data_IF_327039317989
#
_entry.id   IF_327039317989
#
_cell.length_a   1.000
_cell.length_b   1.000
_cell.length_c   1.000
_cell.angle_alpha   90.00
_cell.angle_beta   90.00
_cell.angle_gamma   90.00
#
_symmetry.space_group_name_H-M   'P 1'
#
loop_
_entity.id
_entity.type
_entity.pdbx_description
1 polymer ?
#
# COMPACT_ATOMS: atom_id res chain seq x y z
N UNK A 1 -2.33 9.88 2.08
CA UNK A 1 -3.54 9.87 3.11
C UNK A 1 -3.42 8.92 4.48
N UNK A 2 -4.31 9.78 5.36
CA UNK A 2 -3.76 9.68 7.07
C UNK A 2 -2.23 9.69 7.22
N UNK A 3 -1.21 10.15 6.45
CA UNK A 3 0.36 10.47 6.97
C UNK A 3 0.76 8.63 6.55
N UNK A 4 0.03 7.79 5.84
CA UNK A 4 0.65 6.59 5.54
C UNK A 4 0.09 5.41 6.44
N UNK A 5 -0.47 5.92 7.26
CA UNK A 5 -0.92 5.06 8.34
C UNK A 5 -2.12 4.34 8.44
N UNK A 6 -2.47 3.38 7.04
CA UNK A 6 -3.43 2.86 6.69
C UNK A 6 -2.84 1.52 6.14
N UNK A 7 -3.66 0.56 6.61
CA UNK A 7 -3.50 -0.50 6.07
C UNK A 7 -3.20 -1.29 4.17
N UNK A 8 -3.80 -0.08 4.00
CA UNK A 8 -4.32 -0.17 2.25
C UNK A 8 -3.03 0.80 1.54
N UNK A 9 -2.00 1.63 2.63
CA UNK A 9 -1.21 2.51 1.83
C UNK A 9 -0.14 1.63 0.81
N UNK A 10 0.31 2.36 -0.26
CA UNK A 10 1.28 1.52 -1.20
C UNK A 10 2.35 2.03 -1.00
N UNK A 11 2.96 0.81 0.12
CA UNK A 11 4.42 0.97 0.61
C UNK A 11 5.65 0.52 -0.51
N UNK A 12 5.72 -0.42 -1.74
CA UNK A 12 6.68 -0.30 -2.66
C UNK A 12 5.69 0.18 -3.84
N UNK A 13 6.07 1.39 -4.52
CA UNK A 13 5.28 1.51 -5.76
C UNK A 13 6.73 1.28 -6.95
N UNK A 14 5.92 0.00 -7.43
CA UNK A 14 6.98 -0.18 -8.73
C UNK A 14 6.76 0.32 -10.14
N UNK A 15 7.82 1.05 -10.59
CA UNK A 15 7.69 1.48 -11.89
C UNK A 15 8.33 1.29 -13.04
N UNK A 16 8.26 0.76 -14.16
CA UNK A 16 8.46 1.07 -15.16
C UNK A 16 9.49 1.47 -16.19
N UNK A 17 10.49 0.76 -16.56
CA UNK A 17 11.79 1.81 -16.58
C UNK A 17 11.46 2.99 -17.98
N UNK A 18 10.78 2.58 -18.65
CA UNK A 18 10.59 3.55 -19.66
C UNK A 18 10.43 4.87 -19.46
N UNK A 19 9.28 4.71 -17.50
CA UNK A 19 8.87 5.96 -17.26
C UNK A 19 9.40 6.12 -15.89
N UNK A 20 9.83 5.94 -15.33
CA UNK A 20 10.77 5.46 -14.19
C UNK A 20 11.29 7.28 -14.09
N UNK A 21 11.93 8.10 -14.46
CA UNK A 21 12.65 9.54 -14.46
C UNK A 21 11.19 10.18 -14.17
N UNK A 22 10.48 10.12 -15.47
CA UNK A 22 9.31 11.19 -15.54
C UNK A 22 8.36 10.94 -14.16
N UNK A 23 7.79 9.80 -14.19
CA UNK A 23 6.99 9.59 -12.63
C UNK A 23 8.09 10.04 -11.28
N UNK A 24 9.03 9.77 -11.25
CA UNK A 24 9.73 10.27 -10.10
C UNK A 24 9.54 11.50 -9.98
N UNK A 25 10.21 12.31 -11.22
CA UNK A 25 10.09 13.63 -10.96
C UNK A 25 8.62 14.12 -10.74
N UNK A 26 7.74 13.72 -11.36
CA UNK A 26 6.27 13.81 -10.78
C UNK A 26 5.75 14.04 -9.52
N UNK A 27 5.69 12.61 -9.07
CA UNK A 27 5.29 12.05 -7.82
C UNK A 27 6.30 12.99 -6.90
N UNK A 28 7.51 13.27 -6.68
CA UNK A 28 7.91 14.40 -6.07
C UNK A 28 7.70 15.81 -6.05
N UNK A 29 7.18 16.38 -7.23
CA UNK A 29 6.75 17.68 -7.34
C UNK A 29 5.32 17.78 -6.50
N UNK A 30 4.37 16.55 -6.77
CA UNK A 30 3.29 16.41 -5.81
C UNK A 30 3.36 16.36 -4.70
N UNK A 31 4.14 15.50 -4.24
CA UNK A 31 4.40 15.49 -2.93
C UNK A 31 5.39 16.52 -2.27
N UNK A 32 6.09 17.65 -3.10
CA UNK A 32 6.61 18.76 -2.02
C UNK A 32 5.37 19.72 -2.00
N UNK A 33 3.98 19.73 -2.67
CA UNK A 33 3.32 20.38 -2.25
C UNK A 33 2.14 20.06 -0.95
N UNK A 34 2.48 19.01 -0.53
CA UNK A 34 2.01 19.17 0.33
C UNK A 34 1.94 19.27 1.96
N UNK A 35 1.03 19.73 2.28
CA UNK A 35 0.98 20.94 3.82
C UNK A 35 1.12 19.84 4.85
N UNK A 36 2.13 20.11 5.47
CA UNK A 36 2.02 19.27 6.28
C UNK A 36 1.78 20.28 8.08
N UNK A 37 0.88 19.72 8.96
CA UNK A 37 0.55 20.52 10.00
C UNK A 37 -0.31 20.27 10.76
N UNK A 38 -1.30 20.40 11.81
CA UNK A 38 -2.45 20.34 12.14
C UNK A 38 -3.55 19.72 11.86
N UNK A 39 -3.94 18.61 11.85
CA UNK A 39 -5.50 18.22 11.31
C UNK A 39 -6.67 19.35 11.30
N UNK A 40 -6.29 19.99 12.08
CA UNK A 40 -7.57 20.93 12.21
C UNK A 40 -7.58 22.17 11.21
N UNK A 41 -6.57 22.40 10.77
CA UNK A 41 -6.08 23.57 9.98
C UNK A 41 -6.41 23.70 8.23
N UNK A 42 -6.72 24.83 7.92
CA UNK A 42 -7.29 24.35 6.95
C UNK A 42 -6.06 24.34 5.71
N UNK A 43 -6.41 23.45 4.49
CA UNK A 43 -5.13 22.91 3.92
C UNK A 43 -4.45 21.97 4.38
N UNK A 44 -4.09 21.69 4.99
CA UNK A 44 -3.41 20.63 5.54
C UNK A 44 -3.60 18.97 5.23
N UNK A 45 -2.47 18.31 4.73
CA UNK A 45 -2.68 16.47 3.39
C UNK A 45 -2.18 16.01 4.64
N UNK A 46 -0.95 16.55 5.56
CA UNK A 46 -0.21 15.59 6.37
C UNK A 46 -0.58 15.78 7.75
N UNK A 47 -1.04 15.16 8.28
CA UNK A 47 -1.14 15.43 9.71
C UNK A 47 0.56 14.47 10.80
N UNK A 48 0.19 14.66 12.06
CA UNK A 48 1.41 13.67 12.78
C UNK A 48 1.13 11.89 12.67
N UNK A 49 2.52 11.51 12.91
CA UNK A 49 2.27 10.11 12.84
C UNK A 49 1.61 10.31 14.48
N UNK A 50 1.26 8.63 15.02
CA UNK A 50 0.58 8.33 16.05
C UNK A 50 1.15 8.07 17.03
N UNK A 51 2.75 8.03 17.53
CA UNK A 51 3.59 8.27 18.32
C UNK A 51 4.69 8.66 17.68
N UNK A 52 5.81 8.11 18.82
CA UNK A 52 7.36 8.08 18.66
C UNK A 52 7.99 7.34 18.08
N UNK A 53 7.51 6.35 18.38
CA UNK A 53 7.97 4.68 17.74
C UNK A 53 7.52 4.39 16.30
N UNK A 54 5.98 5.31 15.98
CA UNK A 54 6.43 5.28 14.57
C UNK A 54 7.35 6.04 13.72
N UNK A 55 7.06 7.31 14.40
CA UNK A 55 8.49 8.22 14.10
C UNK A 55 9.78 7.38 13.60
N UNK A 56 10.31 6.58 15.29
CA UNK A 56 11.93 6.07 15.36
C UNK A 56 11.78 5.08 14.13
N UNK A 57 10.21 4.16 14.06
CA UNK A 57 10.66 3.51 12.79
C UNK A 57 10.24 3.43 11.59
N UNK A 58 9.76 4.87 10.55
CA UNK A 58 10.10 5.77 9.69
C UNK A 58 11.80 5.74 9.47
N UNK A 59 12.01 6.38 10.40
CA UNK A 59 13.98 6.89 10.15
C UNK A 59 14.43 5.51 10.25
N UNK A 60 14.27 4.32 10.90
CA UNK A 60 14.65 3.48 10.37
C UNK A 60 14.77 2.80 9.13
N UNK A 61 13.43 2.76 8.50
CA UNK A 61 13.28 2.57 6.95
C UNK A 61 14.37 3.71 6.52
N UNK A 62 14.39 4.57 6.49
CA UNK A 62 14.79 5.69 5.66
C UNK A 62 16.06 5.72 5.46
N UNK A 63 16.82 5.28 6.62
CA UNK A 63 18.36 5.03 6.83
C UNK A 63 18.40 3.73 6.44
N UNK A 64 17.97 2.89 6.66
CA UNK A 64 18.07 1.13 6.11
C UNK A 64 18.39 1.41 4.65
N UNK A 65 17.27 1.75 3.83
CA UNK A 65 17.34 2.12 2.43
C UNK A 65 18.34 2.81 1.91
N UNK A 66 18.41 4.12 2.46
CA UNK A 66 20.14 5.21 1.75
C UNK A 66 21.24 4.20 2.38
N UNK A 67 21.14 3.34 3.43
CA UNK A 67 22.42 2.58 3.09
C UNK A 67 22.76 1.67 2.19
N UNK A 68 21.86 1.13 1.71
CA UNK A 68 21.69 0.07 0.91
C UNK A 68 21.04 0.33 -0.46
N UNK A 69 21.84 1.89 -0.48
CA UNK A 69 21.81 2.69 -2.02
C UNK A 69 20.69 3.62 -2.76
N UNK A 70 19.31 3.08 -1.58
CA UNK A 70 18.39 4.49 -1.90
C UNK A 70 19.00 5.95 -2.35
N UNK A 71 18.45 6.78 -3.04
CA UNK A 71 18.47 8.07 -3.24
C UNK A 71 17.08 8.23 -2.37
N UNK A 72 16.91 10.07 -1.51
CA UNK A 72 16.22 10.82 -0.89
C UNK A 72 15.93 11.74 -2.46
N UNK A 73 14.60 11.35 -3.19
CA UNK A 73 13.95 12.87 -4.02
C UNK A 73 13.44 13.96 -3.00
N UNK A 74 13.06 13.65 -1.30
CA UNK A 74 12.46 14.59 -0.99
C UNK A 74 12.07 13.96 0.46
N UNK A 75 12.28 14.75 0.89
CA UNK A 75 12.28 15.27 2.88
C UNK A 75 12.75 13.83 3.32
N UNK A 76 12.98 13.22 3.70
CA UNK A 76 13.81 11.61 4.65
C UNK A 76 14.22 12.02 6.04
N UNK A 77 13.54 12.91 7.04
CA UNK A 77 13.56 13.54 8.12
C UNK A 77 12.31 14.23 8.92
N UNK A 78 12.59 14.25 10.34
CA UNK A 78 11.48 14.61 11.40
C UNK A 78 11.32 16.17 10.61
N UNK A 79 10.06 16.58 10.87
CA UNK A 79 9.67 17.85 10.63
C UNK A 79 9.79 19.09 11.57
N UNK A 80 10.62 20.00 10.92
CA UNK A 80 10.64 21.17 11.90
C UNK A 80 9.72 21.71 12.89
N UNK A 81 8.50 21.24 12.71
CA UNK A 81 7.45 21.42 13.43
C UNK A 81 7.69 20.54 14.80
N UNK A 82 8.61 19.74 14.73
CA UNK A 82 9.26 18.85 16.02
C UNK A 82 7.67 17.58 16.37
N UNK A 83 8.36 17.07 17.52
CA UNK A 83 6.96 16.51 18.15
C UNK A 83 7.10 14.80 16.79
N UNK A 84 5.50 14.58 16.80
CA UNK A 84 5.52 13.18 15.78
C UNK A 84 4.94 13.23 14.33
N UNK A 85 5.70 15.06 13.83
CA UNK A 85 5.86 15.44 12.79
C UNK A 85 7.33 14.62 11.59
N UNK A 86 6.41 14.14 10.49
CA UNK A 86 8.04 13.81 9.77
C UNK A 86 7.78 13.92 8.58
N UNK A 87 8.51 14.55 7.40
CA UNK A 87 8.29 14.85 6.45
C UNK A 87 7.88 13.95 5.06
N UNK A 88 6.82 14.33 4.57
CA UNK A 88 6.68 13.41 3.34
C UNK A 88 8.23 13.27 2.59
N UNK A 89 8.36 11.43 2.79
CA UNK A 89 9.23 10.99 1.88
C UNK A 89 9.28 10.51 0.65
N UNK A 90 10.58 10.99 -0.35
CA UNK A 90 9.83 9.98 -2.20
C UNK A 90 11.61 9.58 -1.98
N UNK A 91 11.68 7.99 -1.81
CA UNK A 91 12.78 7.56 -2.07
C UNK A 91 12.81 6.91 -3.44
N UNK A 92 14.12 7.06 -4.39
CA UNK A 92 14.31 6.52 -5.53
C UNK A 92 15.28 5.19 -5.25
N UNK A 93 15.35 4.29 -6.68
CA UNK A 93 16.36 3.56 -6.61
C UNK A 93 16.42 2.46 -5.37
N UNK A 94 14.96 2.22 -4.50
CA UNK A 94 14.75 0.99 -3.72
C UNK A 94 15.27 -0.30 -4.36
N UNK A 95 15.71 -1.24 -3.68
CA UNK A 95 15.56 -2.79 -3.81
C UNK A 95 15.24 -2.96 -2.76
N UNK A 96 15.09 -4.81 -3.27
CA UNK A 96 14.52 -6.09 -2.51
C UNK A 96 15.02 -5.92 -1.25
N UNK A 97 16.46 -5.47 -1.04
CA UNK A 97 17.25 -6.03 0.12
C UNK A 97 17.40 -5.17 1.19
N UNK A 98 16.20 -4.13 1.47
CA UNK A 98 15.85 -3.16 1.87
C UNK A 98 14.62 -3.21 3.02
N UNK A 99 14.72 -2.94 4.48
CA UNK A 99 13.80 -3.25 5.39
C UNK A 99 12.33 -3.22 4.57
N UNK A 100 12.06 -1.70 4.37
CA UNK A 100 10.58 -1.06 3.64
C UNK A 100 10.04 -2.36 2.54
N UNK A 101 10.99 -3.15 2.22
CA UNK A 101 10.10 -4.54 1.03
C UNK A 101 9.88 -5.57 2.44
N UNK A 102 10.28 -5.69 3.48
CA UNK A 102 10.16 -6.94 4.11
C UNK A 102 9.34 -6.65 5.17
N UNK A 103 9.04 -4.83 5.56
CA UNK A 103 7.98 -4.92 6.41
C UNK A 103 7.14 -3.32 5.96
N UNK A 104 6.35 -3.37 6.99
CA UNK A 104 5.26 -2.26 6.65
C UNK A 104 5.41 -0.99 7.66
N UNK A 105 5.87 -0.08 6.62
CA UNK A 105 6.38 0.98 6.91
C UNK A 105 5.55 2.23 7.83
N UNK A 106 4.16 1.77 7.07
CA UNK A 106 2.64 3.13 8.00
C UNK A 106 3.11 4.39 8.32
N UNK A 107 3.69 4.97 7.44
CA UNK A 107 4.47 6.23 7.36
C UNK A 107 4.69 6.71 6.23
N UNK A 108 5.26 8.47 6.37
CA UNK A 108 5.01 9.13 4.66
C UNK A 108 5.97 9.22 3.56
N UNK A 109 6.55 7.71 3.76
CA UNK A 109 7.55 7.31 2.73
C UNK A 109 6.92 6.42 1.59
N UNK A 110 7.05 7.27 0.21
CA UNK A 110 7.29 6.31 -0.82
C UNK A 110 8.53 5.93 -1.34
N UNK A 111 8.40 4.93 -1.38
CA UNK A 111 9.86 4.05 -1.51
C UNK A 111 9.76 3.55 -3.86
N UNK A 112 10.51 3.94 -4.44
CA UNK A 112 10.49 3.27 -5.83
C UNK A 112 11.22 2.90 -6.57
N UNK A 113 10.83 1.58 -7.00
CA UNK A 113 11.18 0.08 -7.56
C UNK A 113 11.08 0.53 -9.09
N UNK A 114 12.66 -0.04 -9.87
CA UNK A 114 12.18 0.13 -11.58
C UNK A 114 12.39 -1.75 -11.61
N UNK A 115 11.30 -1.47 -12.59
CA UNK A 115 11.27 -2.86 -13.24
C UNK A 115 11.59 -2.50 -14.81
N UNK A 116 11.34 -3.87 -15.50
CA UNK A 116 11.63 -3.80 -17.20
C UNK A 116 10.18 -4.54 -17.29
N UNK A 117 9.90 -5.97 -17.03
CA UNK A 117 8.22 -6.50 -17.79
C UNK A 117 7.86 -6.92 -17.19
N UNK A 118 6.58 -7.15 -17.55
CA UNK A 118 5.03 -7.20 -16.88
C UNK A 118 5.12 -8.33 -16.04
N UNK A 119 5.91 -9.35 -15.86
CA UNK A 119 6.18 -10.63 -15.46
C UNK A 119 6.96 -10.68 -13.91
N UNK A 120 8.46 -9.43 -14.20
CA UNK A 120 9.30 -9.18 -13.31
C UNK A 120 8.32 -8.63 -12.31
N UNK A 121 7.35 -7.37 -12.42
CA UNK A 121 6.62 -6.71 -11.62
C UNK A 121 5.84 -7.61 -10.67
N UNK A 122 5.27 -8.75 -11.62
CA UNK A 122 4.32 -9.25 -10.62
C UNK A 122 5.03 -10.57 -9.68
N UNK A 123 6.38 -10.92 -9.75
CA UNK A 123 7.06 -11.49 -9.36
C UNK A 123 7.12 -10.58 -7.99
N UNK A 124 7.72 -9.18 -8.49
CA UNK A 124 8.13 -8.42 -7.04
C UNK A 124 7.16 -8.56 -6.16
N UNK A 125 5.38 -7.82 -6.66
CA UNK A 125 4.59 -7.60 -6.27
C UNK A 125 4.15 -8.82 -5.33
N UNK A 126 4.65 -9.81 -5.71
CA UNK A 126 3.97 -11.08 -4.90
C UNK A 126 4.84 -11.60 -4.12
N UNK A 127 6.13 -10.82 -3.80
CA UNK A 127 7.70 -11.02 -2.91
C UNK A 127 7.76 -10.58 -1.69
N UNK A 128 5.77 -10.86 -0.81
CA UNK A 128 5.81 -10.34 0.29
C UNK A 128 4.67 -11.98 1.02
N UNK A 129 4.49 -11.76 2.37
CA UNK A 129 4.03 -12.36 3.15
C UNK A 129 2.44 -11.66 2.91
N UNK A 130 2.77 -10.46 2.77
CA UNK A 130 1.06 -9.70 2.57
C UNK A 130 0.49 -9.63 1.63
N UNK A 131 -0.50 -9.95 1.76
CA UNK A 131 -1.89 -9.56 -0.25
C UNK A 131 -2.84 -9.15 0.65
N UNK A 132 -3.07 -7.36 1.17
CA UNK A 132 -4.18 -7.14 1.54
C UNK A 132 -4.49 -6.25 -0.06
N UNK A 133 -3.66 -5.17 0.09
CA UNK A 133 -4.34 -4.53 -1.51
C UNK A 133 -3.33 -4.14 -2.00
N UNK A 134 -3.59 -4.24 -3.38
CA UNK A 134 -2.68 -3.71 -4.72
C UNK A 134 -3.34 -3.11 -5.59
N UNK A 135 -2.22 -1.98 -6.46
CA UNK A 135 -2.56 -0.92 -7.34
C UNK A 135 -1.91 -0.95 -8.79
N UNK A 136 -2.65 -1.04 -9.59
CA UNK A 136 -1.70 -0.81 -10.39
C UNK A 136 -2.44 0.01 -11.91
N UNK A 137 -1.79 0.87 -12.75
CA UNK A 137 -2.04 1.84 -13.91
C UNK A 137 -1.79 0.89 -15.35
N UNK A 138 -2.37 0.85 -16.10
CA UNK A 138 -2.46 0.25 -17.21
C UNK A 138 -3.48 0.84 -18.45
N UNK A 139 -2.87 0.93 -19.52
CA UNK A 139 -3.93 1.12 -20.97
C UNK A 139 -4.83 0.12 -21.80
N UNK A 140 -3.78 -0.81 -21.65
CA UNK A 140 -4.23 -1.97 -22.24
C UNK A 140 -4.96 -3.06 -21.60
N UNK A 141 -6.30 -3.12 -22.01
CA UNK A 141 -6.92 -4.17 -21.30
C UNK A 141 -6.50 -5.61 -21.21
N UNK A 142 -5.69 -6.22 -22.07
CA UNK A 142 -5.21 -7.57 -21.68
C UNK A 142 -4.13 -7.71 -20.61
N UNK A 143 -3.63 -6.66 -20.56
CA UNK A 143 -2.41 -6.60 -19.36
C UNK A 143 -3.25 -5.83 -18.59
N UNK A 144 -4.64 -5.58 -17.98
CA UNK A 144 -5.31 -5.12 -16.78
C UNK A 144 -5.90 -6.48 -16.59
N UNK A 145 -6.52 -7.80 -17.39
CA UNK A 145 -6.60 -8.71 -17.23
C UNK A 145 -5.52 -9.90 -16.35
N UNK A 146 -4.22 -9.73 -16.96
CA UNK A 146 -3.36 -10.88 -16.87
C UNK A 146 -2.81 -10.29 -15.30
N UNK A 147 -2.69 -9.15 -15.15
CA UNK A 147 -2.17 -8.09 -13.95
C UNK A 147 -3.17 -8.47 -12.99
N UNK A 148 -4.09 -8.35 -13.12
CA UNK A 148 -5.29 -8.44 -12.19
C UNK A 148 -5.31 -9.80 -11.75
N UNK A 149 -5.12 -10.50 -11.93
CA UNK A 149 -4.78 -12.20 -11.95
C UNK A 149 -4.28 -12.91 -11.63
N UNK A 150 -2.84 -12.38 -11.80
CA UNK A 150 -1.40 -13.04 -11.21
C UNK A 150 -1.76 -12.02 -9.67
N UNK A 151 -1.81 -11.15 -9.13
CA UNK A 151 -1.40 -10.10 -7.93
C UNK A 151 -1.79 -11.11 -7.26
N UNK A 152 -1.57 -11.67 -6.14
CA UNK A 152 -1.83 -12.19 -5.01
C UNK A 152 -2.20 -10.95 -3.84
N UNK A 153 -3.68 -10.62 -3.97
CA UNK A 153 -4.08 -9.37 -3.09
C UNK A 153 -5.87 -9.71 -3.35
N UNK A 154 -6.00 -9.36 -2.01
CA UNK A 154 -7.59 -9.16 -1.41
C UNK A 154 -8.43 -8.39 -2.55
N UNK A 155 -7.85 -7.00 -2.47
CA UNK A 155 -8.22 -6.29 -3.21
C UNK A 155 -7.38 -5.51 -4.21
N UNK A 156 -7.61 -5.22 -5.70
CA UNK A 156 -7.06 -4.99 -6.97
C UNK A 156 -7.59 -3.72 -7.16
N UNK A 157 -7.12 -2.44 -7.43
CA UNK A 157 -7.60 -1.08 -7.76
C UNK A 157 -6.89 -1.26 -9.62
N UNK A 158 -7.41 -1.04 -10.64
CA UNK A 158 -7.21 -1.22 -12.03
C UNK A 158 -7.31 0.83 -12.05
N UNK A 159 -6.17 1.27 -12.02
CA UNK A 159 -6.09 2.86 -12.69
C UNK A 159 -7.24 3.77 -11.73
N UNK A 160 -7.08 3.33 -10.25
CA UNK A 160 -8.04 4.08 -9.20
C UNK A 160 -6.89 3.28 -8.30
N UNK A 161 -6.66 4.85 -7.31
CA UNK A 161 -5.85 4.39 -5.99
C UNK A 161 -6.59 4.37 -4.47
N UNK A 162 -7.95 4.74 -4.75
CA UNK A 162 -9.45 4.65 -3.84
C UNK A 162 -10.06 3.81 -4.21
N UNK A 163 -10.16 2.21 -3.52
CA UNK A 163 -11.47 1.64 -3.53
C UNK A 163 -11.61 1.00 -2.61
N UNK A 164 -11.89 1.84 -1.54
CA UNK A 164 -12.44 1.47 -0.04
C UNK A 164 -14.35 1.56 -0.46
N UNK A 165 -14.66 0.50 -0.44
CA UNK A 165 -16.39 0.83 -0.33
C UNK A 165 -17.16 -0.59 0.90
N UNK A 166 -18.04 -0.38 1.33
CA UNK A 166 -18.57 -1.00 1.88
C UNK A 166 -19.64 -2.40 0.95
N UNK A 167 -19.45 -2.05 -0.38
CA UNK A 167 -20.55 -3.25 -0.76
C UNK A 167 -19.44 -3.94 -1.90
N UNK A 168 -18.18 -4.50 -1.25
CA UNK A 168 -17.56 -4.50 -2.12
C UNK A 168 -16.75 -5.77 -0.80
N UNK A 169 -15.99 -6.96 -1.34
CA UNK A 169 -15.74 -7.70 -0.29
C UNK A 169 -14.56 -7.05 0.17
N UNK A 170 -13.82 -6.87 1.51
CA UNK A 170 -12.90 -6.45 2.26
C UNK A 170 -12.23 -7.64 2.99
N UNK A 171 -10.41 -7.88 2.73
CA UNK A 171 -9.72 -8.67 3.16
C UNK A 171 -8.54 -9.49 2.59
N UNK A 172 -7.49 -9.76 3.11
CA UNK A 172 -6.62 -10.13 2.44
C UNK A 172 -5.94 -11.74 1.93
N UNK A 173 -5.14 -11.89 1.06
CA UNK A 173 -4.40 -13.01 1.36
C UNK A 173 -3.67 -13.03 2.03
N UNK A 174 -2.71 -14.54 2.38
CA UNK A 174 -1.03 -14.89 3.16
C UNK A 174 -1.71 -14.02 4.31
N UNK A 175 -0.75 -13.72 4.90
CA UNK A 175 -1.16 -13.48 6.27
C UNK A 175 -1.47 -12.18 6.41
N UNK A 176 -2.22 -11.37 5.33
CA UNK A 176 -2.79 -10.53 5.88
C UNK A 176 -4.39 -10.71 6.32
N UNK A 177 -4.58 -11.82 6.50
CA UNK A 177 -5.63 -12.69 7.31
C UNK A 177 -6.77 -13.54 6.78
N UNK A 178 -7.89 -13.60 7.29
CA UNK A 178 -8.93 -15.07 6.89
C UNK A 178 -10.24 -14.12 6.88
N UNK A 179 -10.92 -14.52 5.98
CA UNK A 179 -12.54 -13.71 6.13
C UNK A 179 -12.90 -12.89 5.36
N UNK A 180 -13.80 -12.40 5.00
CA UNK A 180 -14.01 -10.90 4.19
C UNK A 180 -14.67 -10.30 4.99
N UNK A 181 -14.80 -9.17 5.00
CA UNK A 181 -15.76 -7.82 5.84
C UNK A 181 -16.52 -7.30 4.73
N UNK A 182 -17.15 -7.18 5.18
CA UNK A 182 -18.23 -5.59 3.90
C UNK A 182 -19.15 -6.47 2.72
N UNK A 183 -19.47 -6.05 2.03
CA UNK A 183 -20.47 -6.71 0.61
C UNK A 183 -21.81 -7.71 1.48
N UNK A 184 -22.24 -8.84 0.86
CA UNK A 184 -22.95 -9.69 1.07
C UNK A 184 -21.95 -10.72 2.23
N UNK A 185 -20.91 -10.87 1.73
CA UNK A 185 -20.32 -11.91 2.42
C UNK A 185 -20.10 -11.76 3.31
N UNK A 186 -19.32 -10.27 4.10
CA UNK A 186 -19.24 -9.99 5.18
C UNK A 186 -19.98 -11.09 6.36
N UNK A 187 -21.21 -11.12 6.16
CA UNK A 187 -21.80 -11.93 7.20
C UNK A 187 -21.88 -13.33 7.44
N UNK A 188 -21.35 -14.01 6.76
CA UNK A 188 -21.05 -15.17 6.16
C UNK A 188 -20.28 -15.69 7.19
N UNK A 189 -19.26 -15.07 7.73
CA UNK A 189 -18.15 -14.96 9.15
C UNK A 189 -18.84 -15.29 10.49
N UNK A 190 -19.90 -15.10 10.36
CA UNK A 190 -20.64 -14.59 11.67
C UNK A 190 -21.86 -15.35 11.69
N UNK A 191 -22.18 -16.35 11.20
CA UNK A 191 -23.43 -17.38 10.19
C UNK A 191 -22.98 -18.64 10.36
N UNK A 192 -24.13 -19.24 11.00
CA UNK A 192 -23.48 -21.16 11.13
C UNK A 192 -24.76 -21.85 10.66
N UNK A 193 -23.81 -22.96 9.85
CA UNK A 193 -24.98 -23.87 8.67
C UNK A 193 -25.44 -24.70 9.29
N UNK A 194 -26.71 -25.15 9.09
CA UNK A 194 -27.43 -26.07 9.44
C UNK A 194 -28.15 -26.89 8.43
N UNK A 195 -27.95 -28.27 7.93
CA UNK A 195 -28.38 -29.15 7.56
C UNK A 195 -29.58 -29.79 8.15
N UNK A 196 -30.84 -29.95 7.31
CA UNK A 196 -31.95 -30.97 8.09
C UNK A 196 -32.37 -31.53 6.83
N UNK A 197 -31.82 -32.94 7.62
CA UNK A 197 -32.79 -34.20 6.82
C UNK A 197 -33.75 -34.45 7.14
N UNK A 198 -34.95 -33.97 6.67
CA UNK A 198 -36.42 -34.41 7.10
C UNK A 198 -36.88 -35.95 6.27
N UNK A 199 -36.75 -36.83 7.16
CA UNK A 199 -37.15 -38.26 6.88
C UNK A 199 -38.66 -38.32 7.24
N UNK A 200 -39.40 -39.52 7.18
CA UNK A 200 -41.25 -39.50 7.65
C UNK A 200 -42.13 -38.94 6.92
N UNK A 201 -41.73 -38.30 5.97
CA UNK A 201 -42.47 -38.17 4.67
C UNK A 201 -43.73 -39.31 4.19
N UNK A 202 -44.16 -39.34 5.01
CA UNK A 202 -45.09 -40.94 4.44
C UNK A 202 -45.05 -41.31 2.68
N UNK A 203 -44.68 -42.61 2.71
CA UNK A 203 -44.94 -43.75 1.49
C UNK A 203 -46.26 -44.27 1.17
#
# INVERSE_FOLDING_TARGET
RNTGQTCVCANRIFVQEGVYDAFAEKLTSEVAKMKVGQGTEPGVMQGPLINEAAVAKVEAHVKDAVAHGARILLGGKRHALGGTFFEPTVLADATTDMLLTREETFGPVAALFRFKTEDEVVELANDTNAGLAAYFYARDIGRCWRVAEQLEYGLVGINEGVISTEVAPFGGYKESGLGREGSHHGIDDFLEMKYMFMGGLDS
#
